data_IF_927174832990
#
_entry.id   IF_927174832990
#
_cell.length_a   1.000
_cell.length_b   1.000
_cell.length_c   1.000
_cell.angle_alpha   90.00
_cell.angle_beta   90.00
_cell.angle_gamma   90.00
#
_symmetry.space_group_name_H-M   'P 1'
#
loop_
_entity.id
_entity.type
_entity.pdbx_description
1 polymer ?
#
# COMPACT_ATOMS: atom_id res chain seq x y z
N UNK A 1 -61.28 2.77 -65.38
CA UNK A 1 -60.54 3.95 -64.57
C UNK A 1 -59.44 2.90 -63.55
N UNK A 2 -57.92 2.88 -63.43
CA UNK A 2 -57.15 1.69 -62.88
C UNK A 2 -56.23 2.95 -62.63
N UNK A 3 -56.51 3.32 -60.99
CA UNK A 3 -55.14 3.86 -60.20
C UNK A 3 -54.42 2.97 -59.72
N UNK A 4 -52.95 3.73 -60.57
CA UNK A 4 -51.78 2.76 -60.19
C UNK A 4 -50.83 3.46 -58.92
N UNK A 5 -50.79 2.97 -57.80
CA UNK A 5 -50.28 3.61 -56.63
C UNK A 5 -49.05 2.97 -56.95
N UNK A 6 -48.07 3.96 -57.16
CA UNK A 6 -46.63 4.25 -57.08
C UNK A 6 -45.84 3.61 -55.66
N UNK A 7 -45.58 2.48 -55.19
CA UNK A 7 -44.83 2.67 -53.81
C UNK A 7 -43.56 3.01 -53.61
N UNK A 8 -43.39 4.20 -52.65
CA UNK A 8 -41.92 4.92 -53.18
C UNK A 8 -41.38 4.24 -52.19
N UNK A 9 -40.63 3.62 -52.04
CA UNK A 9 -39.88 2.20 -50.69
C UNK A 9 -38.92 3.28 -50.64
N UNK A 10 -38.84 3.92 -49.38
CA UNK A 10 -37.95 4.38 -48.24
C UNK A 10 -37.10 3.63 -47.53
N UNK A 11 -35.71 3.09 -48.27
CA UNK A 11 -34.97 2.67 -48.24
C UNK A 11 -33.59 3.58 -46.68
N UNK A 12 -34.18 3.53 -45.43
CA UNK A 12 -33.54 4.22 -44.44
C UNK A 12 -32.90 3.63 -43.82
N UNK A 13 -31.10 4.26 -44.82
CA UNK A 13 -30.09 3.92 -44.22
C UNK A 13 -29.69 4.10 -42.65
N UNK A 14 -29.95 2.91 -41.69
CA UNK A 14 -29.62 3.38 -40.47
C UNK A 14 -28.07 2.94 -40.68
N UNK A 15 -27.63 4.20 -40.53
CA UNK A 15 -25.93 4.01 -40.23
C UNK A 15 -25.73 3.88 -39.09
N UNK A 16 -25.76 2.47 -38.08
CA UNK A 16 -24.84 2.69 -37.14
C UNK A 16 -23.48 3.19 -36.77
N UNK A 17 -23.29 4.47 -36.15
CA UNK A 17 -22.43 4.66 -35.66
C UNK A 17 -22.14 3.70 -34.44
N UNK A 18 -21.28 2.84 -34.55
CA UNK A 18 -20.22 1.91 -33.83
C UNK A 18 -19.37 3.17 -33.20
N UNK A 19 -19.55 3.83 -32.48
CA UNK A 19 -19.05 4.40 -30.95
C UNK A 19 -18.05 3.25 -30.23
N UNK A 20 -16.97 3.18 -31.06
CA UNK A 20 -15.88 2.09 -30.08
C UNK A 20 -16.34 3.18 -29.12
N UNK A 21 -16.45 2.57 -27.83
CA UNK A 21 -16.27 3.57 -26.90
C UNK A 21 -14.93 3.02 -26.05
N UNK A 22 -13.86 3.77 -26.63
CA UNK A 22 -12.27 3.24 -25.96
C UNK A 22 -12.92 4.12 -24.71
N UNK A 23 -12.81 3.42 -23.51
CA UNK A 23 -12.45 3.56 -22.06
C UNK A 23 -11.38 3.89 -22.02
N UNK A 24 -11.14 5.14 -21.73
CA UNK A 24 -10.29 6.28 -20.83
C UNK A 24 -9.37 5.19 -19.93
N UNK A 25 -8.11 5.29 -20.27
CA UNK A 25 -7.03 5.27 -18.87
C UNK A 25 -7.66 5.28 -17.47
N UNK A 26 -7.58 4.02 -17.12
CA UNK A 26 -7.68 4.59 -15.43
C UNK A 26 -6.80 5.75 -14.80
N UNK A 27 -7.74 6.33 -14.37
CA UNK A 27 -6.40 7.45 -13.40
C UNK A 27 -5.69 7.30 -12.27
N UNK A 28 -5.16 7.29 -11.54
CA UNK A 28 -4.48 7.39 -10.28
C UNK A 28 -5.28 6.69 -8.96
N UNK A 29 -6.30 8.12 -8.94
CA UNK A 29 -7.17 7.71 -8.10
C UNK A 29 -8.18 6.75 -8.13
N UNK A 30 -8.46 6.18 -9.14
CA UNK A 30 -9.46 5.20 -9.64
C UNK A 30 -8.93 4.00 -9.63
N UNK A 31 -7.38 3.91 -9.58
CA UNK A 31 -7.12 2.40 -9.97
C UNK A 31 -6.85 2.26 -8.39
N UNK A 32 -6.50 3.98 -7.27
CA UNK A 32 -6.49 3.62 -5.41
C UNK A 32 -7.38 3.37 -4.89
N UNK A 33 -8.50 3.86 -5.22
CA UNK A 33 -9.55 3.93 -4.99
C UNK A 33 -10.05 2.65 -4.54
N UNK A 34 -10.10 1.55 -5.66
CA UNK A 34 -9.43 0.03 -5.31
C UNK A 34 -9.11 -0.61 -4.00
N UNK A 35 -8.51 0.15 -3.50
CA UNK A 35 -7.61 -0.21 -2.45
C UNK A 35 -8.25 -0.12 -1.33
N UNK A 36 -9.25 0.84 -1.57
CA UNK A 36 -10.01 1.72 0.15
C UNK A 36 -10.72 0.75 0.86
N UNK A 37 -11.04 -0.12 0.23
CA UNK A 37 -11.85 -1.51 1.59
C UNK A 37 -11.21 -2.40 2.27
N UNK A 38 -9.84 -2.51 2.44
CA UNK A 38 -8.78 -3.04 3.00
C UNK A 38 -7.65 -1.87 3.41
N UNK A 39 -7.42 -1.25 2.61
CA UNK A 39 -6.24 0.23 3.18
C UNK A 39 -6.86 1.38 3.39
N UNK A 40 -8.62 1.37 3.82
CA UNK A 40 -9.04 2.78 3.93
C UNK A 40 -9.30 3.90 3.02
N UNK A 41 -9.58 4.87 2.94
CA UNK A 41 -10.07 5.92 2.23
C UNK A 41 -8.73 6.97 2.41
N UNK A 42 -8.23 6.56 1.34
CA UNK A 42 -6.89 7.57 0.48
C UNK A 42 -5.43 6.88 1.61
N UNK A 43 -6.13 5.58 1.48
CA UNK A 43 -4.89 4.58 2.59
C UNK A 43 -4.70 4.79 4.02
N UNK A 44 -5.35 5.73 4.51
CA UNK A 44 -5.30 5.58 5.96
C UNK A 44 -6.28 4.40 6.82
N UNK A 45 -5.65 3.22 6.88
CA UNK A 45 -6.40 2.00 7.51
C UNK A 45 -7.08 2.24 8.78
N UNK A 46 -8.42 1.58 8.89
CA UNK A 46 -9.18 1.31 9.99
C UNK A 46 -8.58 -0.57 10.44
N UNK A 47 -7.92 -1.09 9.80
CA UNK A 47 -7.69 -2.46 10.34
C UNK A 47 -6.34 -2.95 10.47
N UNK A 48 -6.66 -3.40 11.97
CA UNK A 48 -5.49 -4.46 12.31
C UNK A 48 -4.19 -4.98 11.80
N UNK A 49 -4.68 -5.37 11.03
CA UNK A 49 -3.71 -6.27 10.18
C UNK A 49 -3.51 -5.84 9.16
N UNK A 50 -3.97 -4.47 8.40
CA UNK A 50 -3.58 -3.93 6.86
C UNK A 50 -3.08 -2.39 7.40
N UNK A 51 -1.91 -2.24 6.26
CA UNK A 51 -1.50 -1.03 6.68
C UNK A 51 -1.86 -0.02 6.36
N UNK A 52 -1.66 1.22 6.75
CA UNK A 52 -1.87 2.27 6.21
C UNK A 52 -0.56 2.56 5.01
N UNK A 53 -1.42 3.12 4.01
CA UNK A 53 -1.07 3.39 2.79
C UNK A 53 -0.43 4.86 2.29
N UNK A 54 -1.09 5.89 3.34
CA UNK A 54 -1.06 7.03 2.79
C UNK A 54 0.22 7.51 3.58
N UNK A 55 1.15 8.17 3.19
CA UNK A 55 2.55 9.11 2.90
C UNK A 55 3.29 8.23 2.99
N UNK A 56 3.23 7.00 2.65
CA UNK A 56 4.49 5.73 1.96
C UNK A 56 5.08 6.15 1.27
N UNK A 57 6.50 6.38 0.80
CA UNK A 57 6.89 6.64 -0.33
C UNK A 57 6.63 6.06 -1.87
N UNK A 58 7.08 6.61 -2.77
CA UNK A 58 6.65 6.43 -3.95
C UNK A 58 7.64 4.91 -4.00
N UNK A 59 8.38 4.90 -3.88
CA UNK A 59 9.19 3.65 -4.50
C UNK A 59 8.97 2.84 -3.45
N UNK A 60 9.07 2.66 -2.26
CA UNK A 60 8.47 1.58 -0.78
C UNK A 60 7.19 0.72 -1.48
N UNK A 61 6.24 1.53 -1.64
CA UNK A 61 4.82 1.20 -2.36
C UNK A 61 4.53 0.41 -3.86
N UNK A 62 6.03 0.99 -4.54
CA UNK A 62 6.02 0.57 -6.15
C UNK A 62 6.56 -1.31 -5.98
N UNK A 63 7.82 -1.17 -5.36
CA UNK A 63 8.45 -2.26 -4.84
C UNK A 63 8.13 -3.07 -4.20
N UNK A 64 7.22 -2.74 -2.77
CA UNK A 64 5.62 -3.48 -2.53
C UNK A 64 5.23 -4.28 -3.06
N UNK A 65 4.17 -3.23 -4.17
CA UNK A 65 3.55 -4.01 -5.16
C UNK A 65 4.14 -5.01 -5.93
N UNK A 66 5.86 -4.74 -6.78
CA UNK A 66 5.98 -5.62 -7.50
C UNK A 66 6.97 -6.83 -7.10
N UNK A 67 7.25 -6.47 -5.35
CA UNK A 67 7.38 -8.01 -5.00
C UNK A 67 6.10 -9.02 -4.64
N UNK A 68 5.16 -8.36 -4.12
CA UNK A 68 4.05 -9.07 -4.16
C UNK A 68 3.51 -10.08 -5.76
N UNK A 69 3.65 -9.02 -6.75
CA UNK A 69 3.59 -9.28 -7.74
C UNK A 69 4.31 -11.02 -8.26
N UNK A 70 5.83 -10.68 -8.15
CA UNK A 70 6.75 -11.36 -7.96
C UNK A 70 6.22 -12.93 -7.10
N UNK A 71 5.69 -12.73 -6.47
CA UNK A 71 5.97 -13.80 -4.75
C UNK A 71 7.22 -13.70 -4.21
N UNK A 72 7.93 -12.54 -4.31
CA UNK A 72 9.27 -12.76 -3.34
C UNK A 72 9.20 -12.37 -1.91
N UNK A 73 7.99 -11.41 -2.09
CA UNK A 73 6.81 -10.70 -0.48
C UNK A 73 6.09 -11.82 -0.42
N UNK A 74 5.98 -12.67 0.64
CA UNK A 74 4.67 -13.44 0.76
C UNK A 74 3.86 -12.70 1.58
N UNK A 75 2.33 -13.27 1.29
CA UNK A 75 1.00 -12.27 1.56
C UNK A 75 -0.07 -13.19 1.47
N UNK A 76 -1.24 -12.94 2.03
CA UNK A 76 -2.18 -13.57 1.68
C UNK A 76 -3.08 -13.50 0.76
N UNK A 77 -3.17 -12.04 0.71
CA UNK A 77 -4.14 -11.98 -0.79
C UNK A 77 -3.57 -10.95 -1.60
N UNK A 78 -2.72 -9.96 -0.98
CA UNK A 78 -1.89 -9.19 -1.91
C UNK A 78 -0.63 -9.74 -3.18
N UNK A 79 -0.65 -10.70 -3.24
CA UNK A 79 0.30 -11.73 -4.36
C UNK A 79 -0.85 -11.95 -5.63
N UNK A 80 -2.06 -11.77 -5.12
CA UNK A 80 -3.32 -12.47 -5.79
C UNK A 80 -4.03 -10.63 -6.50
N UNK A 81 -3.93 -10.54 -5.93
CA UNK A 81 -3.92 -8.66 -6.21
C UNK A 81 -3.31 -8.19 -7.06
N UNK A 82 -2.24 -7.92 -6.68
CA UNK A 82 -0.48 -6.78 -7.58
C UNK A 82 -0.82 -7.56 -8.96
N UNK A 83 -1.06 -9.11 -9.02
CA UNK A 83 -0.78 -9.28 -10.39
C UNK A 83 -2.01 -9.08 -11.30
N UNK A 84 -3.05 -8.50 -10.90
CA UNK A 84 -4.05 -7.71 -11.77
C UNK A 84 -3.54 -6.31 -12.17
N UNK A 85 -2.70 -5.99 -12.16
CA UNK A 85 -1.84 -4.67 -12.37
C UNK A 85 -0.59 -4.68 -13.04
N UNK A 86 -1.01 -3.66 -14.34
CA UNK A 86 0.46 -3.48 -14.73
C UNK A 86 1.25 -2.48 -14.05
N UNK A 87 3.10 -2.26 -14.46
CA UNK A 87 3.91 -2.02 -13.92
C UNK A 87 3.83 -0.61 -13.67
N UNK A 88 2.64 -0.19 -14.80
CA UNK A 88 2.61 1.52 -14.99
C UNK A 88 1.25 1.63 -14.50
N UNK A 89 0.74 0.84 -13.96
CA UNK A 89 -0.39 1.34 -12.84
C UNK A 89 0.10 0.90 -11.47
N UNK A 90 0.85 0.16 -11.02
CA UNK A 90 1.51 -0.26 -9.84
C UNK A 90 2.02 1.44 -9.44
N UNK A 91 2.90 2.08 -10.65
CA UNK A 91 3.51 3.60 -10.56
C UNK A 91 2.86 4.39 -10.13
N UNK A 92 1.58 4.53 -11.12
CA UNK A 92 0.29 5.65 -10.63
C UNK A 92 0.04 5.55 -9.43
N UNK A 93 -0.74 4.20 -8.71
CA UNK A 93 -0.34 3.97 -7.45
C UNK A 93 0.16 4.64 -5.98
N UNK A 94 1.68 4.18 -6.46
CA UNK A 94 2.27 4.98 -5.79
C UNK A 94 2.78 6.19 -5.98
N UNK A 95 2.48 6.90 -6.97
CA UNK A 95 2.23 8.11 -6.68
C UNK A 95 1.24 8.85 -6.41
N UNK A 96 -0.21 8.02 -6.48
CA UNK A 96 -1.52 8.38 -5.65
C UNK A 96 -1.09 8.99 -3.83
N UNK A 97 -0.64 7.72 -3.47
CA UNK A 97 -0.66 6.94 -1.87
C UNK A 97 0.56 7.87 -1.34
N UNK A 98 1.81 8.50 -2.18
CA UNK A 98 2.54 8.94 -1.63
C UNK A 98 2.35 10.52 -1.40
N UNK A 99 1.37 11.03 -1.80
CA UNK A 99 0.95 12.47 -1.76
C UNK A 99 -0.18 12.44 -0.64
N UNK A 100 -0.93 11.51 0.04
CA UNK A 100 -1.74 11.72 0.91
C UNK A 100 -1.45 12.00 2.49
N UNK A 101 -2.18 12.54 3.14
CA UNK A 101 -1.36 13.03 4.04
C UNK A 101 -1.33 11.74 5.28
N UNK A 102 -0.54 12.14 6.23
CA UNK A 102 -0.32 11.13 7.30
C UNK A 102 -1.22 10.92 7.93
N UNK A 103 -1.53 9.43 8.01
CA UNK A 103 -2.75 8.88 8.78
C UNK A 103 -2.43 8.45 10.42
N UNK A 104 -2.40 9.27 11.41
CA UNK A 104 -2.42 8.55 12.87
C UNK A 104 -3.24 7.72 12.89
N UNK A 105 -2.77 6.77 13.88
CA UNK A 105 -3.98 6.00 14.05
C UNK A 105 -3.99 5.86 15.42
N UNK A 106 -5.56 5.67 15.74
CA UNK A 106 -5.35 5.48 17.49
C UNK A 106 -5.44 3.94 17.57
N UNK A 107 -4.27 3.38 18.92
CA UNK A 107 -4.53 2.46 19.25
C UNK A 107 -3.88 2.12 20.49
N UNK A 108 -4.40 1.19 21.29
CA UNK A 108 -3.54 0.86 22.52
C UNK A 108 -1.82 0.64 22.84
N UNK A 109 -1.42 1.07 22.95
CA UNK A 109 0.16 0.35 23.17
C UNK A 109 0.37 0.71 24.54
N UNK A 110 1.33 -0.20 25.26
CA UNK A 110 2.57 -0.29 26.68
C UNK A 110 3.16 0.76 26.37
N UNK A 111 2.73 2.00 27.43
CA UNK A 111 3.78 3.08 27.98
C UNK A 111 5.10 2.32 28.13
N UNK A 112 5.61 1.50 29.08
CA UNK A 112 6.97 1.56 29.16
C UNK A 112 7.55 0.46 28.26
N UNK A 113 6.79 -0.61 27.16
CA UNK A 113 7.77 -0.47 25.60
C UNK A 113 8.01 0.57 25.02
N UNK A 114 6.74 1.29 24.77
CA UNK A 114 6.89 2.46 24.53
C UNK A 114 8.25 3.27 24.66
N UNK A 115 8.57 3.61 25.71
CA UNK A 115 9.98 4.47 26.44
C UNK A 115 10.98 3.53 26.07
N UNK A 116 11.07 2.32 26.53
CA UNK A 116 12.21 1.72 26.08
C UNK A 116 12.48 1.16 24.48
N UNK A 117 11.34 1.06 23.62
CA UNK A 117 11.16 1.36 22.23
C UNK A 117 11.95 2.21 21.87
N UNK A 118 11.66 4.13 22.38
CA UNK A 118 11.92 4.92 21.41
C UNK A 118 14.03 5.43 22.17
N UNK A 119 14.43 4.64 23.18
CA UNK A 119 15.68 4.26 23.56
C UNK A 119 16.59 3.91 22.32
N UNK A 120 15.85 2.12 21.85
CA UNK A 120 16.33 1.60 21.01
C UNK A 120 16.38 1.99 19.21
N UNK A 121 14.83 2.36 19.38
CA UNK A 121 14.95 3.59 18.31
C UNK A 121 16.21 4.86 17.47
N UNK A 122 16.46 5.29 18.59
CA UNK A 122 17.52 6.49 18.71
C UNK A 122 18.81 5.63 18.07
N UNK A 123 18.92 4.82 19.12
CA UNK A 123 20.27 4.02 19.06
C UNK A 123 20.75 3.62 17.59
N UNK A 124 19.51 2.82 17.16
CA UNK A 124 19.83 1.77 15.99
C UNK A 124 19.38 1.77 14.73
N UNK A 125 18.09 2.71 14.55
CA UNK A 125 17.21 2.43 13.77
C UNK A 125 17.00 4.17 12.97
N UNK A 126 16.96 5.12 13.98
CA UNK A 126 16.57 6.43 13.33
C UNK A 126 17.52 7.01 12.15
N UNK A 127 18.54 6.63 11.56
CA UNK A 127 19.15 6.82 10.72
C UNK A 127 18.74 6.38 9.78
N UNK A 128 18.17 5.22 9.51
CA UNK A 128 17.35 5.16 8.27
C UNK A 128 15.99 4.98 7.98
N UNK A 129 15.52 4.81 9.01
CA UNK A 129 13.80 5.23 9.81
C UNK A 129 13.44 6.84 10.30
N UNK A 130 13.92 7.51 9.20
CA UNK A 130 13.83 9.30 10.07
C UNK A 130 12.74 10.05 10.50
N UNK A 131 12.57 10.50 11.29
CA UNK A 131 11.59 11.26 12.13
C UNK A 131 10.91 9.99 12.53
N UNK A 132 11.33 9.64 13.51
CA UNK A 132 10.34 8.38 14.45
C UNK A 132 9.88 7.64 13.57
N UNK A 133 10.35 7.18 11.99
CA UNK A 133 9.60 6.09 10.80
C UNK A 133 8.58 7.16 10.22
N UNK A 134 7.79 8.37 10.81
CA UNK A 134 7.03 9.50 10.00
C UNK A 134 8.05 9.60 8.07
N UNK A 135 9.08 9.40 8.28
CA UNK A 135 9.61 9.71 6.71
C UNK A 135 9.78 8.43 6.02
N UNK A 136 9.32 8.24 5.04
CA UNK A 136 9.14 6.90 4.17
C UNK A 136 10.38 7.92 3.02
N UNK A 137 11.80 7.40 3.17
CA UNK A 137 12.66 7.67 2.31
C UNK A 137 12.97 6.95 1.35
N UNK A 138 12.91 6.87 0.20
CA UNK A 138 13.56 5.99 -0.87
C UNK A 138 12.52 4.46 -0.83
N UNK A 139 12.76 3.55 -0.86
CA UNK A 139 12.48 2.21 -0.60
C UNK A 139 12.07 1.88 1.30
N UNK A 140 12.55 2.33 2.28
CA UNK A 140 12.37 2.75 3.49
C UNK A 140 11.14 3.63 4.20
N UNK A 141 9.74 2.43 4.56
CA UNK A 141 8.63 2.54 4.16
C UNK A 141 8.02 3.39 5.70
N UNK A 142 6.94 4.24 5.57
CA UNK A 142 6.61 4.86 6.64
C UNK A 142 6.08 3.78 7.63
N UNK A 143 6.63 3.88 9.16
CA UNK A 143 6.60 2.36 9.92
C UNK A 143 5.59 3.44 11.09
N UNK A 144 5.41 4.88 11.96
CA UNK A 144 5.10 5.34 12.67
C UNK A 144 3.58 5.27 12.56
N UNK A 145 3.10 5.17 13.20
CA UNK A 145 1.32 5.10 13.28
C UNK A 145 0.61 3.86 12.48
N UNK A 146 1.26 2.90 11.70
CA UNK A 146 1.24 1.88 11.59
C UNK A 146 0.52 0.95 12.46
N UNK A 147 -0.64 -0.18 12.56
CA UNK A 147 -1.40 -1.12 13.36
C UNK A 147 -0.04 -1.88 13.98
N UNK A 148 -0.19 -1.75 15.28
CA UNK A 148 0.61 -2.75 16.25
C UNK A 148 0.75 -4.65 16.03
N UNK A 149 -0.68 -4.60 15.50
CA UNK A 149 -0.40 -5.90 14.95
C UNK A 149 0.02 -6.16 13.53
N UNK A 150 -0.06 -5.71 12.83
CA UNK A 150 0.63 -5.23 11.70
C UNK A 150 1.99 -5.24 11.60
N UNK A 151 2.52 -4.31 12.21
CA UNK A 151 4.48 -4.43 12.65
C UNK A 151 4.53 -5.66 13.30
N UNK A 152 3.75 -6.11 13.91
CA UNK A 152 4.26 -7.68 14.86
C UNK A 152 4.56 -8.74 13.59
N UNK A 153 3.25 -8.85 12.83
CA UNK A 153 3.16 -10.08 11.42
C UNK A 153 4.05 -9.51 10.89
N UNK A 154 4.39 -8.35 10.57
CA UNK A 154 5.83 -8.16 9.62
C UNK A 154 7.29 -8.79 10.14
N UNK A 155 7.46 -8.08 11.31
CA UNK A 155 8.63 -8.66 11.63
C UNK A 155 8.60 -10.16 12.55
N UNK A 156 7.36 -10.76 12.82
CA UNK A 156 7.55 -12.56 12.07
C UNK A 156 7.94 -13.22 10.98
N UNK A 157 7.58 -12.36 10.01
CA UNK A 157 7.96 -13.02 8.71
C UNK A 157 9.45 -12.46 8.42
N UNK A 158 9.88 -11.76 9.08
CA UNK A 158 11.00 -11.76 8.67
C UNK A 158 12.13 -12.23 9.54
N UNK A 159 11.46 -12.46 10.92
CA UNK A 159 12.34 -13.25 12.02
C UNK A 159 12.74 -14.90 11.44
N UNK A 160 11.38 -15.51 10.46
CA UNK A 160 11.24 -16.77 10.39
C UNK A 160 11.60 -16.86 8.57
N UNK A 161 12.49 -16.03 8.54
CA UNK A 161 13.30 -15.96 6.93
C UNK A 161 12.09 -15.98 5.83
N UNK A 162 10.20 -15.79 6.30
CA UNK A 162 9.52 -15.71 5.38
C UNK A 162 9.47 -14.61 3.70
N UNK A 163 10.24 -13.72 4.83
CA UNK A 163 9.83 -12.30 4.09
C UNK A 163 11.70 -12.29 3.98
N UNK A 164 12.28 -11.68 3.15
CA UNK A 164 14.13 -11.29 2.95
C UNK A 164 13.79 -10.17 4.26
N UNK A 165 14.77 -10.09 5.31
CA UNK A 165 15.03 -8.76 6.09
C UNK A 165 16.56 -7.80 4.98
N UNK A 166 16.15 -6.92 4.38
CA UNK A 166 17.06 -5.98 3.87
C UNK A 166 18.68 -6.32 4.64
N UNK A 167 19.71 -6.34 4.05
CA UNK A 167 21.25 -6.71 4.94
C UNK A 167 21.33 -6.05 6.12
N UNK A 168 21.29 -4.12 5.92
CA UNK A 168 21.55 -3.50 6.60
C UNK A 168 20.71 -3.28 8.01
N UNK A 169 19.30 -3.61 8.23
CA UNK A 169 18.57 -3.76 8.75
C UNK A 169 18.60 -5.11 10.01
N UNK A 170 18.84 -5.99 9.01
CA UNK A 170 19.30 -7.56 9.34
C UNK A 170 20.58 -7.40 10.58
N UNK A 171 21.31 -6.57 10.33
CA UNK A 171 22.60 -6.03 11.08
C UNK A 171 22.38 -5.39 12.26
N UNK A 172 20.94 -4.78 12.60
CA UNK A 172 20.57 -3.89 13.60
C UNK A 172 20.16 -5.04 14.35
N UNK A 173 18.85 -5.90 13.68
CA UNK A 173 17.83 -6.47 13.90
C UNK A 173 18.69 -7.70 14.79
N UNK A 174 19.47 -8.34 14.40
CA UNK A 174 20.19 -9.34 15.12
C UNK A 174 20.78 -9.60 16.12
N UNK A 175 20.76 -8.53 16.96
CA UNK A 175 21.62 -8.22 18.26
C UNK A 175 20.42 -8.20 19.33
N UNK A 176 19.41 -7.69 19.00
CA UNK A 176 17.96 -7.22 20.13
C UNK A 176 17.42 -8.86 20.12
N UNK A 177 17.01 -8.42 21.49
CA UNK A 177 16.18 -9.51 21.91
C UNK A 177 14.81 -9.67 21.71
N UNK A 178 13.77 -10.17 21.52
CA UNK A 178 12.18 -10.48 21.17
C UNK A 178 11.64 -9.34 22.09
N UNK A 179 11.60 -9.24 23.39
CA UNK A 179 11.61 -8.04 23.93
C UNK A 179 11.68 -6.49 23.49
N UNK A 180 12.93 -6.54 23.20
CA UNK A 180 13.62 -5.31 22.52
C UNK A 180 12.83 -4.94 21.39
N UNK A 181 12.51 -5.96 20.10
CA UNK A 181 12.09 -5.76 19.34
C UNK A 181 10.35 -5.66 19.25
N UNK A 182 9.89 -5.95 20.39
CA UNK A 182 8.66 -6.01 20.89
C UNK A 182 7.81 -4.57 20.80
N UNK A 183 9.14 -4.05 21.86
CA UNK A 183 9.58 -2.36 22.71
C UNK A 183 9.56 -1.88 21.44
N UNK A 184 10.50 -1.36 20.39
CA UNK A 184 10.45 -0.99 19.38
C UNK A 184 9.14 -1.17 18.15
N UNK A 185 8.41 -1.83 18.10
CA UNK A 185 7.28 -1.93 17.53
C UNK A 185 6.35 -1.17 18.30
N UNK A 186 5.84 -1.22 19.43
CA UNK A 186 5.21 -0.20 20.40
C UNK A 186 5.39 0.92 20.36
N UNK A 187 6.86 1.25 20.03
CA UNK A 187 7.54 3.47 19.84
C UNK A 187 6.63 2.92 18.76
N UNK A 188 6.72 2.86 17.42
CA UNK A 188 6.45 2.88 16.15
C UNK A 188 4.78 3.05 15.82
N UNK A 189 4.05 2.47 16.62
CA UNK A 189 2.74 2.13 16.96
C UNK A 189 2.16 3.45 17.53
N UNK A 190 2.87 4.18 18.59
CA UNK A 190 2.65 5.14 19.18
C UNK A 190 2.39 6.26 18.52
N UNK A 191 3.52 6.88 17.69
CA UNK A 191 4.03 8.15 16.82
C UNK A 191 2.89 8.35 16.01
N UNK A 192 2.69 9.73 16.34
CA UNK A 192 1.51 10.81 16.05
C UNK A 192 2.57 11.93 15.04
#
# INVERSE_FOLDING_TARGET
MKQRWSGWALTAGALAFSAAAHAADPSAAMLSNACAGCHGTNGGSAGLTMPSLASQSKTAIVEAMKKFKSGERPSSIMGRIAKGYTDAQIDMMGEFFSKQKFHATSQSVDPAKVKKGAALEEENCSRCHLDAGKDGKDDTPVMASQWLPYLQMQMELYQSGARKMPEKMAEKVKPLSKEDLDALLHFYASVK
#
